data_IF_433094454616
#
_entry.id   IF_433094454616
#
_cell.length_a   1.000
_cell.length_b   1.000
_cell.length_c   1.000
_cell.angle_alpha   90.00
_cell.angle_beta   90.00
_cell.angle_gamma   90.00
#
_symmetry.space_group_name_H-M   'P 1'
#
loop_
_entity.id
_entity.type
_entity.pdbx_description
1 polymer ?
#
# COMPACT_ATOMS: atom_id res chain seq x y z
N UNK A 1 -12.44 19.37 -43.64
CA UNK A 1 -13.53 18.04 -44.16
C UNK A 1 -13.17 17.35 -45.76
N UNK A 2 -12.47 16.58 -45.22
CA UNK A 2 -11.92 15.57 -46.38
C UNK A 2 -12.81 14.54 -46.83
N UNK A 3 -13.51 14.76 -47.70
CA UNK A 3 -14.80 13.99 -48.43
C UNK A 3 -13.56 13.00 -49.07
N UNK A 4 -13.50 12.06 -48.91
CA UNK A 4 -13.36 10.27 -49.39
C UNK A 4 -13.88 10.45 -50.11
N UNK A 5 -13.60 10.15 -51.92
CA UNK A 5 -14.25 10.55 -53.25
C UNK A 5 -15.05 10.69 -53.53
N UNK A 6 -15.46 11.91 -54.31
CA UNK A 6 -16.43 12.40 -55.22
C UNK A 6 -17.55 12.10 -55.37
N UNK A 7 -18.34 11.71 -54.70
CA UNK A 7 -20.15 10.57 -54.75
C UNK A 7 -20.12 9.47 -54.37
N UNK A 8 -18.87 9.07 -53.32
CA UNK A 8 -19.49 7.65 -52.21
C UNK A 8 -20.80 8.73 -51.15
N UNK A 9 -21.77 8.07 -50.33
CA UNK A 9 -21.82 7.75 -49.15
C UNK A 9 -20.63 8.48 -48.19
N UNK A 10 -20.71 8.67 -47.17
CA UNK A 10 -20.08 8.36 -45.84
C UNK A 10 -20.45 7.64 -45.19
N UNK A 11 -19.90 6.72 -45.55
CA UNK A 11 -19.95 5.50 -44.36
C UNK A 11 -20.81 5.65 -42.71
N UNK A 12 -20.02 6.97 -42.59
CA UNK A 12 -20.08 7.06 -41.11
C UNK A 12 -21.51 7.66 -40.78
N UNK A 13 -22.00 8.39 -42.14
CA UNK A 13 -23.20 9.03 -41.72
C UNK A 13 -24.96 8.49 -41.03
N UNK A 14 -24.99 6.98 -40.90
CA UNK A 14 -26.15 6.54 -40.34
C UNK A 14 -25.67 6.01 -38.86
N UNK A 15 -24.72 6.12 -38.95
CA UNK A 15 -24.24 6.07 -37.02
C UNK A 15 -23.97 7.55 -36.55
N UNK A 16 -23.94 8.76 -37.36
CA UNK A 16 -24.51 10.33 -37.11
C UNK A 16 -25.43 10.78 -36.67
N UNK A 17 -27.19 9.39 -36.76
CA UNK A 17 -28.34 9.89 -36.91
C UNK A 17 -28.07 10.99 -38.13
N UNK A 18 -27.35 10.92 -39.32
CA UNK A 18 -28.06 12.05 -40.29
C UNK A 18 -26.80 13.56 -40.20
N UNK A 19 -26.16 13.23 -39.01
CA UNK A 19 -25.38 14.56 -38.89
C UNK A 19 -23.93 14.56 -39.41
N UNK A 20 -22.76 15.15 -38.88
CA UNK A 20 -21.89 15.36 -39.98
C UNK A 20 -20.98 14.28 -38.94
N UNK A 21 -20.14 13.44 -39.33
CA UNK A 21 -19.40 12.43 -38.98
C UNK A 21 -17.66 12.64 -39.61
N UNK A 22 -16.58 11.97 -38.51
CA UNK A 22 -15.43 12.32 -38.99
C UNK A 22 -15.15 10.74 -39.34
N UNK A 23 -14.77 10.56 -40.88
CA UNK A 23 -14.18 8.92 -41.01
C UNK A 23 -12.94 8.99 -41.12
N UNK A 24 -11.86 8.37 -40.78
CA UNK A 24 -10.41 7.74 -41.22
C UNK A 24 -10.98 6.05 -41.79
N UNK A 25 -9.52 6.70 -42.78
CA UNK A 25 -9.39 4.89 -43.34
C UNK A 25 -8.80 4.27 -42.27
N UNK A 26 -9.05 3.34 -42.51
CA UNK A 26 -8.16 1.90 -41.63
C UNK A 26 -7.56 0.85 -42.26
N UNK A 27 -6.28 0.84 -42.02
CA UNK A 27 -5.67 -0.38 -42.91
C UNK A 27 -6.38 -2.09 -42.77
N UNK A 28 -6.98 -2.40 -42.06
CA UNK A 28 -7.29 -3.74 -41.42
C UNK A 28 -9.16 -3.84 -41.66
N UNK A 29 -9.49 -2.74 -41.41
CA UNK A 29 -11.01 -2.47 -41.50
C UNK A 29 -11.82 -1.95 -42.32
N UNK A 30 -10.86 -1.35 -43.36
CA UNK A 30 -11.37 -0.59 -44.15
C UNK A 30 -11.56 1.10 -43.94
N UNK A 31 -12.36 1.18 -43.06
CA UNK A 31 -12.36 2.62 -42.47
C UNK A 31 -13.09 2.93 -40.61
N UNK A 32 -12.65 3.56 -40.23
CA UNK A 32 -13.00 4.12 -38.72
C UNK A 32 -13.82 5.19 -38.47
N UNK A 33 -15.03 5.31 -37.85
CA UNK A 33 -15.88 6.48 -37.48
C UNK A 33 -15.56 7.29 -36.00
N UNK A 34 -15.18 8.12 -36.41
CA UNK A 34 -13.94 8.96 -34.96
C UNK A 34 -15.17 9.44 -34.14
N UNK A 35 -16.71 9.28 -35.03
CA UNK A 35 -18.13 10.54 -34.11
C UNK A 35 -17.81 11.69 -34.34
N UNK A 36 -18.73 12.64 -34.05
CA UNK A 36 -19.15 13.66 -34.51
C UNK A 36 -18.24 14.56 -33.67
N UNK A 37 -18.24 16.50 -33.78
CA UNK A 37 -17.83 17.40 -32.84
C UNK A 37 -18.76 17.84 -31.94
N UNK A 38 -19.83 17.14 -32.52
CA UNK A 38 -21.26 18.10 -31.35
C UNK A 38 -21.45 16.51 -30.52
N UNK A 39 -21.47 15.51 -30.59
CA UNK A 39 -21.25 14.47 -30.11
C UNK A 39 -20.11 14.61 -28.88
N UNK A 40 -18.85 14.74 -29.14
CA UNK A 40 -17.55 15.18 -28.33
C UNK A 40 -18.15 16.51 -27.70
N UNK A 41 -18.92 17.58 -28.23
CA UNK A 41 -19.08 18.75 -27.37
C UNK A 41 -20.31 18.18 -26.07
N UNK A 42 -21.37 17.20 -26.62
CA UNK A 42 -22.25 17.02 -25.91
C UNK A 42 -22.02 16.32 -24.50
N UNK A 43 -20.82 15.56 -25.07
CA UNK A 43 -20.02 14.74 -24.00
C UNK A 43 -19.28 15.23 -22.69
N UNK A 44 -18.57 16.16 -23.28
CA UNK A 44 -17.59 17.19 -22.47
C UNK A 44 -18.52 18.24 -21.69
N UNK A 45 -19.49 18.45 -22.35
CA UNK A 45 -20.49 19.74 -21.47
C UNK A 45 -21.22 19.25 -20.42
N UNK A 46 -21.80 18.01 -20.73
CA UNK A 46 -23.08 16.98 -19.87
C UNK A 46 -24.23 17.97 -20.32
N UNK A 47 -24.88 18.67 -21.40
CA UNK A 47 -25.82 19.06 -21.61
C UNK A 47 -27.05 18.09 -22.70
N UNK A 48 -27.31 17.57 -21.76
CA UNK A 48 -28.55 16.65 -22.67
C UNK A 48 -29.72 17.15 -23.25
N UNK A 49 -29.67 17.20 -24.44
CA UNK A 49 -30.99 17.36 -25.01
C UNK A 49 -32.11 16.15 -24.97
N UNK A 50 -33.21 16.22 -23.98
CA UNK A 50 -33.66 15.34 -23.78
C UNK A 50 -34.65 14.17 -24.56
N UNK A 51 -33.95 14.56 -26.01
CA UNK A 51 -35.26 13.98 -27.21
C UNK A 51 -34.65 13.18 -28.34
N UNK A 52 -33.02 12.79 -28.08
CA UNK A 52 -32.31 12.23 -29.02
C UNK A 52 -32.37 10.77 -28.92
N UNK A 53 -33.02 9.85 -29.82
CA UNK A 53 -32.80 8.59 -30.56
C UNK A 53 -31.54 8.00 -30.54
N UNK A 54 -30.28 8.84 -30.31
CA UNK A 54 -28.92 8.14 -29.72
C UNK A 54 -28.41 7.95 -28.70
N UNK A 55 -29.87 8.03 -27.56
CA UNK A 55 -29.40 7.62 -26.22
C UNK A 55 -30.16 6.36 -26.29
N UNK A 56 -31.34 6.04 -26.91
CA UNK A 56 -31.79 4.85 -27.45
C UNK A 56 -30.99 3.80 -27.62
N UNK A 57 -30.13 4.30 -28.68
CA UNK A 57 -29.30 3.50 -29.84
C UNK A 57 -27.68 2.85 -28.97
N UNK A 58 -27.33 3.82 -28.10
CA UNK A 58 -26.15 3.42 -26.94
C UNK A 58 -26.87 2.97 -25.99
N UNK A 59 -28.06 2.73 -25.34
CA UNK A 59 -28.53 1.55 -24.54
C UNK A 59 -28.84 0.19 -25.34
N UNK A 60 -29.09 0.06 -26.43
CA UNK A 60 -29.09 -1.50 -27.56
C UNK A 60 -27.83 -1.78 -27.64
N UNK A 61 -26.72 -1.32 -27.96
CA UNK A 61 -25.21 -1.55 -28.18
C UNK A 61 -24.69 -1.75 -26.84
N UNK A 62 -24.48 -1.30 -25.99
CA UNK A 62 -23.81 -1.35 -24.65
C UNK A 62 -24.42 -3.00 -24.69
N UNK A 63 -25.48 -3.28 -24.43
CA UNK A 63 -26.30 -4.86 -24.26
C UNK A 63 -25.78 -5.95 -24.80
N UNK A 64 -25.18 -5.53 -26.14
CA UNK A 64 -24.63 -6.62 -27.46
C UNK A 64 -23.43 -6.48 -27.08
N UNK A 65 -22.19 -5.11 -26.66
CA UNK A 65 -21.25 -5.38 -26.21
C UNK A 65 -20.90 -6.33 -25.00
N UNK A 66 -21.77 -6.26 -24.25
CA UNK A 66 -21.95 -7.48 -22.88
C UNK A 66 -21.87 -8.59 -23.33
N UNK A 67 -22.72 -9.03 -24.18
CA UNK A 67 -22.52 -10.29 -24.71
C UNK A 67 -22.08 -10.58 -25.43
N UNK A 68 -21.52 -9.71 -26.40
CA UNK A 68 -19.74 -10.38 -27.15
C UNK A 68 -18.67 -10.68 -26.44
N UNK A 69 -18.86 -9.95 -25.41
CA UNK A 69 -17.44 -10.37 -24.17
C UNK A 69 -17.70 -11.85 -23.19
N UNK A 70 -19.07 -12.21 -23.49
CA UNK A 70 -19.02 -13.22 -22.54
C UNK A 70 -18.57 -14.15 -23.71
N UNK A 71 -18.16 -14.71 -24.77
CA UNK A 71 -17.75 -15.10 -25.82
C UNK A 71 -16.33 -15.16 -26.15
N UNK A 72 -15.44 -14.74 -25.82
CA UNK A 72 -13.78 -14.83 -25.94
C UNK A 72 -13.35 -14.95 -24.88
N UNK A 73 -13.15 -15.64 -24.08
CA UNK A 73 -12.26 -16.81 -23.56
C UNK A 73 -11.82 -17.47 -23.99
N UNK A 74 -11.35 -17.30 -25.14
CA UNK A 74 -10.07 -18.71 -25.46
C UNK A 74 -8.76 -18.16 -25.58
N UNK A 75 -7.78 -19.06 -25.75
CA UNK A 75 -6.58 -18.58 -25.65
C UNK A 75 -5.76 -17.15 -26.60
N UNK A 76 -5.19 -16.53 -26.28
CA UNK A 76 -4.10 -16.03 -26.95
C UNK A 76 -2.55 -16.22 -26.40
N UNK A 77 -2.04 -17.30 -27.53
CA UNK A 77 -1.00 -17.15 -27.50
C UNK A 77 -0.28 -16.24 -28.62
N UNK A 78 0.73 -15.41 -27.68
CA UNK A 78 1.16 -14.27 -28.65
C UNK A 78 2.48 -14.76 -28.78
N UNK A 79 3.07 -14.86 -29.69
CA UNK A 79 4.47 -14.73 -30.34
C UNK A 79 4.70 -13.98 -30.49
N UNK A 80 5.84 -13.32 -30.17
CA UNK A 80 6.58 -11.82 -30.56
C UNK A 80 7.90 -12.73 -31.86
N UNK A 81 7.84 -11.55 -32.53
CA UNK A 81 8.76 -11.92 -33.52
C UNK A 81 10.52 -11.75 -33.20
N UNK A 82 11.26 -11.75 -33.77
CA UNK A 82 12.86 -11.61 -33.28
C UNK A 82 13.01 -10.36 -33.45
N UNK A 83 13.78 -9.37 -32.79
CA UNK A 83 14.18 -8.04 -33.38
C UNK A 83 15.86 -8.34 -33.99
N UNK A 84 16.01 -7.76 -34.92
CA UNK A 84 17.47 -8.14 -35.48
C UNK A 84 18.61 -7.18 -34.46
N UNK A 85 19.69 -7.70 -34.45
CA UNK A 85 20.90 -7.42 -33.50
C UNK A 85 21.18 -5.83 -34.41
N UNK A 86 22.00 -5.28 -32.86
CA UNK A 86 22.42 -4.33 -33.94
C UNK A 86 23.72 -4.83 -34.73
N UNK A 87 24.07 -3.47 -35.94
CA UNK A 87 24.82 -3.60 -36.86
C UNK A 87 26.78 -3.48 -35.45
N UNK A 88 27.69 -4.22 -36.17
CA UNK A 88 28.82 -3.83 -36.29
C UNK A 88 29.27 -2.70 -36.48
N UNK A 89 30.35 -2.29 -35.06
CA UNK A 89 31.18 -0.67 -35.68
C UNK A 89 32.37 -0.94 -35.90
N UNK A 90 32.96 -0.27 -36.73
CA UNK A 90 33.74 -0.61 -37.53
C UNK A 90 35.23 -0.17 -37.10
N UNK A 91 36.35 -0.65 -37.21
CA UNK A 91 37.88 -0.53 -36.11
C UNK A 91 38.53 0.97 -37.15
N UNK A 92 38.27 2.24 -37.49
CA UNK A 92 39.52 2.91 -38.15
C UNK A 92 38.57 4.40 -37.32
N UNK A 93 39.12 5.12 -36.00
CA UNK A 93 39.50 6.23 -35.71
C UNK A 93 40.50 6.37 -34.61
N UNK A 94 41.14 7.29 -33.95
CA UNK A 94 41.95 6.98 -33.10
C UNK A 94 41.84 8.09 -32.15
N UNK A 95 41.87 7.31 -30.42
CA UNK A 95 41.21 8.20 -29.84
C UNK A 95 41.80 9.66 -29.05
N UNK A 96 40.89 10.28 -28.78
CA UNK A 96 41.45 12.22 -28.34
C UNK A 96 41.95 11.97 -27.03
N UNK A 97 42.95 12.68 -26.40
CA UNK A 97 43.33 13.05 -25.31
C UNK A 97 42.55 13.92 -24.57
N UNK A 98 41.92 13.25 -23.58
CA UNK A 98 41.73 14.48 -22.52
C UNK A 98 42.60 14.16 -21.34
N UNK A 99 43.12 15.64 -20.39
CA UNK A 99 43.77 15.11 -19.07
C UNK A 99 43.09 15.00 -17.82
N UNK A 100 43.71 14.12 -17.22
CA UNK A 100 43.14 13.77 -15.84
C UNK A 100 44.46 14.76 -15.05
N UNK A 101 43.48 15.60 -13.95
CA UNK A 101 43.71 16.34 -13.16
C UNK A 101 44.00 15.45 -11.75
N UNK A 102 44.36 15.01 -11.18
CA UNK A 102 44.47 14.51 -10.04
C UNK A 102 44.67 15.66 -8.99
N UNK A 103 43.80 16.01 -7.77
CA UNK A 103 44.69 16.01 -5.92
C UNK A 103 43.28 15.52 -5.34
N UNK A 104 44.08 14.57 -4.43
CA UNK A 104 43.48 14.43 -3.50
C UNK A 104 44.52 13.37 -2.29
N UNK A 105 44.47 13.78 -1.64
CA UNK A 105 45.85 13.61 -0.06
C UNK A 105 45.42 12.06 0.22
N UNK A 106 46.17 11.07 0.64
CA UNK A 106 45.86 9.67 1.35
C UNK A 106 45.14 8.95 1.85
N UNK A 107 44.47 8.81 2.23
CA UNK A 107 43.98 8.02 3.32
C UNK A 107 44.52 6.13 4.29
N UNK A 108 44.83 6.49 4.92
CA UNK A 108 45.52 5.70 5.64
C UNK A 108 44.39 4.53 6.04
N UNK A 109 45.44 3.41 5.62
CA UNK A 109 44.78 2.01 5.52
C UNK A 109 45.12 1.45 7.28
N UNK A 110 44.17 1.30 7.99
CA UNK A 110 43.94 0.23 9.34
C UNK A 110 43.58 -0.65 9.22
N UNK A 111 44.32 -1.74 9.18
CA UNK A 111 43.88 -3.25 8.80
C UNK A 111 43.51 -3.93 10.44
N UNK A 112 42.23 -4.48 10.73
CA UNK A 112 41.63 -4.78 11.75
C UNK A 112 42.34 -6.61 12.26
N UNK A 113 42.98 -6.20 13.66
CA UNK A 113 43.70 -7.31 14.46
C UNK A 113 42.15 -8.30 14.72
N UNK A 114 42.53 -9.88 14.78
CA UNK A 114 41.37 -11.06 15.43
C UNK A 114 41.57 -11.02 16.92
N UNK A 115 40.02 -10.40 16.61
CA UNK A 115 39.93 -11.06 18.41
C UNK A 115 40.01 -12.44 18.73
N UNK A 116 40.46 -12.90 19.54
CA UNK A 116 40.35 -14.32 19.44
C UNK A 116 39.39 -14.42 20.84
N UNK A 117 38.11 -15.07 21.00
CA UNK A 117 37.19 -15.20 22.31
C UNK A 117 37.56 -16.88 22.37
N UNK A 118 37.82 -17.02 23.77
CA UNK A 118 37.91 -18.03 24.50
C UNK A 118 36.40 -18.16 24.90
N UNK A 119 35.88 -19.61 24.99
CA UNK A 119 34.66 -19.60 25.51
C UNK A 119 35.11 -21.13 26.64
N UNK A 120 34.46 -21.03 27.86
CA UNK A 120 34.37 -22.44 28.48
C UNK A 120 33.33 -22.53 29.21
N UNK A 121 32.48 -23.86 29.56
CA UNK A 121 31.49 -24.18 29.74
C UNK A 121 31.59 -24.45 31.36
N UNK A 122 29.99 -23.36 32.01
CA UNK A 122 29.68 -24.12 33.17
C UNK A 122 27.98 -24.55 33.47
N UNK A 123 27.88 -25.86 33.85
CA UNK A 123 26.94 -26.47 34.22
C UNK A 123 26.19 -26.39 35.18
N UNK A 124 24.89 -25.76 35.06
CA UNK A 124 24.11 -27.01 36.29
C UNK A 124 24.07 -27.25 37.64
N UNK A 125 23.08 -26.43 38.21
CA UNK A 125 21.96 -27.19 39.46
C UNK A 125 20.32 -26.75 39.38
N UNK A 126 19.49 -27.81 39.28
CA UNK A 126 18.20 -28.00 39.22
C UNK A 126 18.10 -27.80 40.74
N UNK A 127 16.93 -27.37 41.32
CA UNK A 127 16.07 -27.86 42.30
C UNK A 127 14.39 -27.64 42.27
N UNK A 128 14.00 -28.44 42.65
CA UNK A 128 12.15 -28.97 42.58
C UNK A 128 11.65 -28.54 43.55
N UNK A 129 10.24 -28.54 43.87
CA UNK A 129 9.18 -28.96 44.48
C UNK A 129 8.62 -27.78 45.55
N UNK A 130 7.62 -27.59 45.40
CA UNK A 130 5.95 -28.04 45.27
C UNK A 130 4.78 -27.41 45.40
N UNK A 131 3.67 -27.75 45.40
CA UNK A 131 2.70 -26.43 44.87
C UNK A 131 1.61 -26.52 46.41
N UNK A 132 1.21 -25.58 46.75
CA UNK A 132 -0.11 -24.98 47.59
C UNK A 132 -1.55 -24.34 46.74
N UNK A 133 -2.38 -25.09 46.88
CA UNK A 133 -3.99 -24.75 46.99
C UNK A 133 -4.27 -23.44 46.54
N UNK A 134 -6.21 -23.68 46.00
CA UNK A 134 -7.44 -23.13 45.69
C UNK A 134 -7.53 -22.08 46.47
N UNK A 135 -7.86 -20.98 46.22
CA UNK A 135 -8.88 -20.26 47.01
C UNK A 135 -10.23 -19.87 46.92
N UNK A 136 -10.91 -20.64 48.28
CA UNK A 136 -12.33 -20.81 48.73
C UNK A 136 -13.17 -18.77 48.45
N UNK A 137 -14.25 -18.64 47.77
CA UNK A 137 -15.01 -17.28 48.03
C UNK A 137 -15.93 -17.96 49.15
N UNK A 138 -15.69 -16.69 49.85
CA UNK A 138 -17.26 -16.63 50.86
C UNK A 138 -18.15 -15.74 50.50
N UNK A 139 -19.19 -15.82 49.96
CA UNK A 139 -21.05 -15.22 50.20
C UNK A 139 -21.38 -15.01 51.51
N UNK A 140 -21.78 -13.53 51.91
CA UNK A 140 -22.91 -13.31 52.09
C UNK A 140 -22.86 -12.27 52.66
N UNK A 141 -24.25 -11.69 52.57
CA UNK A 141 -24.70 -10.16 53.49
C UNK A 141 -24.42 -8.81 53.46
N UNK A 142 -25.46 -8.01 53.66
CA UNK A 142 -27.01 -7.86 53.40
C UNK A 142 -27.36 -6.23 53.66
N UNK A 143 -27.87 -5.47 52.61
CA UNK A 143 -28.48 -4.01 53.81
C UNK A 143 -27.28 -2.72 54.09
N UNK A 144 -27.76 -2.01 53.25
CA UNK A 144 -28.16 -0.48 53.93
C UNK A 144 -28.42 0.56 52.79
N UNK A 145 -30.61 0.91 52.94
CA UNK A 145 -30.09 2.56 52.61
C UNK A 145 -30.25 3.33 51.25
N UNK A 146 -31.14 2.98 50.30
CA UNK A 146 -31.52 3.83 49.64
C UNK A 146 -31.29 5.62 49.44
N UNK A 147 -30.78 6.44 48.54
CA UNK A 147 -30.31 7.80 48.27
C UNK A 147 -31.17 7.93 47.16
N UNK A 148 -32.40 8.77 47.05
CA UNK A 148 -32.26 9.30 45.56
C UNK A 148 -31.90 10.14 44.87
N UNK A 149 -30.57 10.53 44.41
CA UNK A 149 -29.83 11.67 43.54
C UNK A 149 -31.08 11.65 41.87
N UNK A 150 -31.61 13.21 41.70
CA UNK A 150 -32.04 13.04 40.54
C UNK A 150 -30.85 13.48 39.74
N UNK A 151 -30.53 12.75 38.60
CA UNK A 151 -29.15 12.77 37.84
C UNK A 151 -30.05 13.85 36.20
N UNK A 152 -30.07 14.83 36.34
CA UNK A 152 -30.95 15.38 34.93
C UNK A 152 -29.62 14.60 33.66
N UNK A 153 -30.57 15.06 32.94
CA UNK A 153 -29.79 14.41 30.89
C UNK A 153 -28.35 14.63 31.00
N UNK A 154 -28.02 13.85 30.93
CA UNK A 154 -26.03 13.72 31.31
C UNK A 154 -26.22 13.52 29.72
N UNK A 155 -25.96 14.93 28.66
CA UNK A 155 -25.50 14.41 27.44
C UNK A 155 -24.05 13.33 27.57
N UNK A 156 -23.93 12.65 26.57
CA UNK A 156 -22.92 11.22 26.71
C UNK A 156 -21.38 11.96 26.20
N UNK A 157 -20.89 12.38 27.28
CA UNK A 157 -19.31 12.34 27.26
C UNK A 157 -18.78 10.81 26.52
N UNK A 158 -18.38 11.22 25.38
CA UNK A 158 -17.74 9.28 24.18
C UNK A 158 -16.39 9.54 25.30
N UNK A 159 -17.33 8.08 25.84
CA UNK A 159 -16.09 7.55 26.43
C UNK A 159 -15.12 7.28 25.26
N UNK A 160 -13.91 7.24 25.82
CA UNK A 160 -12.61 7.06 25.07
C UNK A 160 -12.42 5.43 26.04
N UNK A 161 -12.53 4.08 25.15
CA UNK A 161 -12.87 3.28 25.71
C UNK A 161 -10.93 3.36 26.10
N UNK A 162 -10.87 2.52 27.38
CA UNK A 162 -9.34 2.32 27.84
C UNK A 162 -8.74 1.31 27.35
N UNK A 163 -9.01 0.49 26.49
CA UNK A 163 -8.41 -0.16 25.85
C UNK A 163 -7.75 0.37 24.66
N UNK A 164 -6.47 0.18 24.10
CA UNK A 164 -5.84 1.19 22.71
C UNK A 164 -6.51 0.24 21.26
N UNK A 165 -5.85 0.98 20.72
CA UNK A 165 -6.50 0.54 18.96
C UNK A 165 -6.85 -1.02 18.76
N UNK A 166 -7.99 -1.50 18.05
CA UNK A 166 -8.03 -2.73 17.55
C UNK A 166 -7.77 -2.81 16.38
N UNK A 167 -6.83 -4.08 16.19
CA UNK A 167 -6.16 -3.89 14.82
C UNK A 167 -6.89 -4.99 13.85
N UNK A 168 -6.75 -4.97 12.81
CA UNK A 168 -7.55 -6.13 11.98
C UNK A 168 -7.00 -6.04 10.36
N UNK A 169 -6.74 -7.64 9.80
CA UNK A 169 -6.25 -7.47 8.81
C UNK A 169 -7.57 -7.65 7.96
N UNK A 170 -7.48 -6.87 6.38
CA UNK A 170 -8.17 -6.65 5.49
C UNK A 170 -7.42 -7.52 3.92
N UNK A 171 -6.08 -7.67 4.27
CA UNK A 171 -5.78 -8.25 3.24
C UNK A 171 -3.91 -9.16 3.65
N UNK A 172 -3.69 -10.26 3.86
CA UNK A 172 -2.53 -10.65 4.27
C UNK A 172 -1.85 -10.86 2.56
N UNK A 173 -0.17 -10.33 2.30
CA UNK A 173 0.36 -10.49 1.98
C UNK A 173 1.17 -11.78 1.71
N UNK A 174 1.82 -11.83 0.86
CA UNK A 174 2.78 -12.91 0.55
C UNK A 174 3.93 -12.19 -0.68
N UNK A 175 5.25 -12.86 -0.60
CA UNK A 175 6.45 -12.52 -1.06
C UNK A 175 6.79 -14.15 -1.68
N UNK A 176 6.89 -13.96 -3.27
CA UNK A 176 7.15 -15.45 -4.11
C UNK A 176 8.43 -14.65 -4.79
N UNK A 177 9.59 -15.05 -4.74
CA UNK A 177 10.47 -14.84 -5.80
C UNK A 177 10.27 -15.63 -7.20
N UNK A 178 10.37 -15.28 -7.89
CA UNK A 178 10.19 -16.14 -9.19
C UNK A 178 11.86 -16.83 -9.36
N UNK A 179 12.82 -17.75 -9.92
CA UNK A 179 13.51 -18.52 -10.03
C UNK A 179 14.62 -18.51 -11.58
N UNK A 180 13.74 -17.86 -12.31
CA UNK A 180 13.74 -17.47 -13.98
C UNK A 180 14.46 -16.42 -14.28
N UNK A 181 15.60 -16.39 -15.53
CA UNK A 181 16.31 -15.61 -16.13
C UNK A 181 15.91 -13.78 -16.20
N UNK A 182 14.61 -13.46 -15.57
CA UNK A 182 13.96 -12.46 -15.50
C UNK A 182 13.36 -12.57 -13.97
N UNK A 183 14.10 -11.45 -13.31
CA UNK A 183 13.71 -11.34 -11.80
C UNK A 183 12.36 -10.86 -12.09
N UNK A 184 11.29 -11.86 -11.78
CA UNK A 184 9.57 -11.36 -11.41
C UNK A 184 9.70 -11.63 -9.91
N UNK A 185 8.63 -11.28 -9.68
CA UNK A 185 7.87 -11.02 -8.26
C UNK A 185 6.67 -11.11 -7.60
N UNK A 186 5.94 -12.01 -6.92
CA UNK A 186 4.85 -12.18 -7.19
C UNK A 186 4.76 -11.48 -5.23
N UNK A 187 4.26 -10.22 -5.41
CA UNK A 187 4.19 -9.31 -3.89
C UNK A 187 2.77 -8.18 -3.59
N UNK A 188 1.93 -9.21 -3.36
CA UNK A 188 0.55 -8.41 -2.94
C UNK A 188 1.00 -8.26 -1.48
N UNK A 189 0.68 -7.01 -0.73
CA UNK A 189 0.77 -6.71 0.53
C UNK A 189 -0.32 -6.95 1.53
N UNK A 190 -0.05 -6.85 2.64
CA UNK A 190 -0.74 -6.94 3.85
C UNK A 190 -1.27 -5.47 4.25
N UNK A 191 -2.56 -5.24 4.05
CA UNK A 191 -3.22 -4.48 4.43
C UNK A 191 -4.05 -4.22 5.80
N UNK A 192 -3.81 -3.35 7.05
CA UNK A 192 -4.49 -3.22 7.79
C UNK A 192 -5.39 -2.47 8.22
N UNK A 193 -6.46 -2.62 9.06
CA UNK A 193 -7.19 -1.79 9.48
C UNK A 193 -7.65 -1.67 11.14
N UNK A 194 -7.14 -0.42 11.69
CA UNK A 194 -7.27 0.13 13.33
C UNK A 194 -8.04 0.97 13.69
N UNK A 195 -8.77 0.58 14.61
CA UNK A 195 -9.79 1.92 14.86
C UNK A 195 -9.49 1.87 16.57
N UNK A 196 -9.12 3.08 16.56
CA UNK A 196 -8.71 4.16 17.36
C UNK A 196 -9.56 4.61 18.31
N UNK A 197 -10.59 4.31 19.00
CA UNK A 197 -11.63 4.90 19.60
C UNK A 197 -12.65 4.90 18.18
N UNK A 198 -13.13 6.61 18.05
CA UNK A 198 -13.73 6.61 17.17
C UNK A 198 -12.87 6.52 15.57
N UNK A 199 -11.95 6.96 15.68
CA UNK A 199 -11.22 7.18 14.62
C UNK A 199 -10.72 6.00 13.82
N UNK A 200 -10.72 6.09 12.56
CA UNK A 200 -10.57 4.58 11.43
C UNK A 200 -9.20 5.16 10.31
N UNK A 201 -8.09 4.22 10.82
CA UNK A 201 -7.08 4.38 9.96
C UNK A 201 -6.72 2.93 9.15
N UNK A 202 -6.68 3.34 7.59
CA UNK A 202 -6.01 2.22 6.77
C UNK A 202 -4.66 2.17 6.34
N UNK A 203 -3.66 1.39 6.81
CA UNK A 203 -2.52 1.10 6.33
C UNK A 203 -2.03 0.37 5.01
N UNK A 204 -1.73 1.36 4.01
CA UNK A 204 -1.49 0.48 2.37
C UNK A 204 -2.62 0.13 1.94
N UNK A 205 -2.67 -0.33 0.92
CA UNK A 205 -3.92 -0.62 -0.07
C UNK A 205 -3.40 -1.64 -0.96
N UNK A 206 -2.61 -2.45 -0.76
CA UNK A 206 -2.67 -3.37 -1.74
C UNK A 206 -2.43 -3.12 -3.43
N UNK A 207 -1.93 -4.22 -3.86
CA UNK A 207 -2.27 -4.01 -5.40
C UNK A 207 -2.68 -4.06 -5.96
N UNK A 208 -3.48 -3.41 -7.26
CA UNK A 208 -4.73 -3.26 -7.97
C UNK A 208 -4.91 -4.80 -7.90
N UNK A 209 -4.04 -5.97 -8.05
CA UNK A 209 -4.86 -7.59 -7.91
C UNK A 209 -5.48 -7.86 -6.81
N UNK A 210 -5.51 -7.32 -5.81
CA UNK A 210 -6.51 -7.22 -4.64
C UNK A 210 -7.40 -6.82 -4.15
N UNK A 211 -7.75 -5.95 -5.47
CA UNK A 211 -9.26 -5.22 -5.82
C UNK A 211 -10.35 -5.85 -4.83
N UNK A 212 -10.37 -6.94 -5.29
CA UNK A 212 -11.70 -8.12 -4.98
C UNK A 212 -12.15 -8.78 -3.60
N UNK A 213 -10.97 -9.10 -3.41
CA UNK A 213 -10.41 -9.75 -1.72
C UNK A 213 -10.79 -8.57 -0.76
N UNK A 214 -9.82 -7.01 -0.96
CA UNK A 214 -10.34 -6.13 -0.43
C UNK A 214 -11.52 -5.40 -0.45
N UNK A 215 -12.60 -5.72 -1.09
CA UNK A 215 -13.50 -5.54 -1.08
C UNK A 215 -14.92 -6.64 -0.56
N UNK A 216 -14.34 -7.26 -0.66
CA UNK A 216 -15.07 -8.34 -0.03
C UNK A 216 -14.52 -8.66 1.65
N UNK A 217 -13.28 -8.24 2.05
CA UNK A 217 -12.95 -7.94 3.52
C UNK A 217 -13.33 -6.71 4.30
N UNK A 218 -13.59 -5.89 2.99
CA UNK A 218 -14.21 -4.30 3.53
C UNK A 218 -15.70 -4.55 3.79
N UNK A 219 -16.47 -5.40 3.01
CA UNK A 219 -18.02 -6.02 3.31
C UNK A 219 -18.55 -6.61 4.57
N UNK A 220 -16.98 -7.54 4.86
CA UNK A 220 -17.66 -8.53 5.86
C UNK A 220 -17.49 -7.80 7.18
N UNK A 221 -16.32 -6.87 6.77
CA UNK A 221 -16.34 -5.99 8.66
C UNK A 221 -17.14 -4.69 8.48
N UNK A 222 -18.30 -5.02 7.80
CA UNK A 222 -19.16 -3.01 7.55
C UNK A 222 -18.60 -2.45 7.22
N UNK A 223 -17.07 -2.38 6.34
CA UNK A 223 -16.22 -1.00 6.61
C UNK A 223 -16.63 -0.28 5.21
N UNK A 224 -17.21 -1.35 3.78
CA UNK A 224 -17.48 -0.83 2.74
C UNK A 224 -18.16 0.41 2.37
N UNK A 225 -17.48 1.32 1.05
CA UNK A 225 -18.12 2.80 1.38
C UNK A 225 -17.90 3.90 2.73
N UNK A 226 -17.41 3.13 3.72
CA UNK A 226 -17.35 4.09 4.89
C UNK A 226 -16.03 4.95 4.17
N UNK A 227 -15.91 6.37 5.07
CA UNK A 227 -15.31 7.19 5.05
C UNK A 227 -14.64 7.32 6.51
N UNK A 228 -13.32 6.76 5.95
CA UNK A 228 -12.00 6.45 6.91
C UNK A 228 -11.51 8.03 7.53
N UNK A 229 -10.62 7.56 8.63
CA UNK A 229 -10.01 9.54 8.98
C UNK A 229 -8.56 9.36 8.39
N UNK A 230 -7.76 8.56 8.03
CA UNK A 230 -7.04 8.25 7.42
C UNK A 230 -6.59 6.98 6.91
N UNK A 231 -6.00 7.39 5.78
CA UNK A 231 -5.36 6.48 4.70
C UNK A 231 -3.60 6.27 4.79
N UNK A 232 -2.88 5.72 4.88
CA UNK A 232 -1.69 5.46 5.21
C UNK A 232 -0.91 5.05 4.20
N UNK A 233 -0.08 5.30 3.43
CA UNK A 233 0.86 4.54 2.54
C UNK A 233 2.16 4.50 3.12
N UNK A 234 2.41 3.54 3.60
CA UNK A 234 3.69 3.28 4.09
C UNK A 234 5.00 3.60 3.48
N UNK A 235 4.76 3.46 1.91
CA UNK A 235 6.29 3.56 0.79
C UNK A 235 5.63 3.83 -0.31
N UNK A 236 6.10 5.02 -1.12
CA UNK A 236 5.79 5.14 -2.84
C UNK A 236 5.82 3.94 -3.45
N UNK A 237 6.10 2.32 -3.53
CA UNK A 237 6.39 1.52 -4.39
C UNK A 237 4.85 1.27 -4.44
N UNK A 238 4.80 0.84 -5.66
CA UNK A 238 3.07 -0.03 -6.31
C UNK A 238 2.35 -0.77 -5.47
N UNK A 239 2.72 -1.73 -4.98
CA UNK A 239 2.20 -2.89 -4.20
C UNK A 239 1.76 -2.33 -2.77
N UNK A 240 1.55 -1.06 -2.16
CA UNK A 240 1.46 -0.81 -0.91
C UNK A 240 0.12 0.60 -1.46
N UNK A 241 0.15 1.01 -2.81
CA UNK A 241 -0.53 1.99 -2.93
C UNK A 241 -2.35 1.70 -4.47
N UNK A 242 -2.28 0.51 -4.34
CA UNK A 242 -3.01 0.25 -5.63
C UNK A 242 -4.15 0.67 -6.02
N UNK A 243 -4.96 0.24 -4.57
CA UNK A 243 -6.76 0.17 -4.32
C UNK A 243 -6.96 1.80 -3.63
N UNK A 244 -6.03 2.94 -3.63
CA UNK A 244 -6.57 3.55 -3.29
C UNK A 244 -7.70 4.29 -2.87
N UNK A 245 -8.47 4.13 -3.98
CA UNK A 245 -10.50 4.44 -4.14
C UNK A 245 -11.27 3.71 -3.72
N UNK A 246 -10.96 2.41 -3.05
CA UNK A 246 -11.64 1.54 -2.17
C UNK A 246 -11.80 2.25 -1.05
N UNK A 247 -10.64 3.28 -0.50
CA UNK A 247 -10.74 3.58 1.02
C UNK A 247 -10.42 5.26 1.10
N UNK A 248 -11.47 5.68 0.32
CA UNK A 248 -12.44 6.69 1.09
C UNK A 248 -11.72 7.35 2.11
N UNK A 249 -11.15 8.86 2.19
CA UNK A 249 -10.68 8.75 3.63
C UNK A 249 -10.36 10.83 3.61
N UNK A 250 -10.31 11.06 4.75
CA UNK A 250 -10.60 12.75 4.81
C UNK A 250 -9.05 12.79 4.54
N UNK A 251 -8.18 12.16 5.12
CA UNK A 251 -6.65 12.66 4.77
C UNK A 251 -5.98 11.30 4.35
N UNK A 252 -4.89 11.00 3.26
CA UNK A 252 -3.95 10.28 2.76
C UNK A 252 -2.74 11.29 2.75
N UNK A 253 -2.27 9.78 3.62
CA UNK A 253 -0.57 9.92 4.03
C UNK A 253 0.34 9.27 3.06
N UNK A 254 1.05 10.21 2.51
CA UNK A 254 2.32 9.14 1.85
C UNK A 254 3.88 10.13 2.09
N UNK A 255 4.51 9.41 2.81
CA UNK A 255 5.46 10.18 3.14
C UNK A 255 5.73 11.24 4.08
N UNK A 256 6.03 12.49 3.72
CA UNK A 256 5.76 13.82 3.83
C UNK A 256 4.74 14.76 3.40
N UNK A 257 3.89 13.56 2.23
CA UNK A 257 2.76 14.37 1.73
C UNK A 257 1.34 14.46 2.73
N UNK A 258 0.40 15.11 2.67
CA UNK A 258 -0.74 14.93 3.37
C UNK A 258 -1.65 15.50 2.05
N UNK A 259 -2.72 14.64 1.44
CA UNK A 259 -3.90 14.98 0.80
C UNK A 259 -4.90 14.91 1.20
N UNK A 260 -6.05 15.96 1.83
CA UNK A 260 -7.40 16.24 1.71
C UNK A 260 -8.35 17.04 0.76
N UNK A 261 -9.17 15.72 0.17
CA UNK A 261 -9.73 16.08 -0.86
C UNK A 261 -8.72 16.57 -2.67
N UNK A 262 -8.98 17.76 -2.68
CA UNK A 262 -7.99 18.38 -4.16
C UNK A 262 -6.75 19.38 -2.85
N UNK A 263 -6.56 19.18 -1.91
CA UNK A 263 -5.35 19.84 -1.61
C UNK A 263 -4.63 19.13 -0.99
N UNK A 264 -2.87 19.30 -1.38
CA UNK A 264 -1.64 19.05 -0.61
C UNK A 264 -1.02 19.24 0.02
N UNK A 265 -0.31 18.80 1.02
CA UNK A 265 0.09 20.01 2.19
C UNK A 265 1.25 19.40 2.66
N UNK A 266 2.05 19.58 3.12
CA UNK A 266 3.76 19.03 4.18
C UNK A 266 3.41 18.53 5.63
N UNK A 267 3.32 17.28 5.48
CA UNK A 267 2.88 16.51 6.96
C UNK A 267 4.15 17.08 7.73
N UNK A 268 3.69 16.84 9.24
CA UNK A 268 4.50 17.61 10.01
C UNK A 268 5.46 16.63 10.34
N UNK A 269 6.11 15.24 9.59
CA UNK A 269 6.99 14.40 9.90
C UNK A 269 8.06 14.77 8.68
N UNK A 270 8.13 16.20 8.35
CA UNK A 270 9.25 16.87 7.88
C UNK A 270 9.80 17.66 8.71
N UNK A 271 9.42 18.05 10.18
CA UNK A 271 9.64 18.80 11.29
C UNK A 271 9.53 18.25 12.35
N UNK A 272 8.70 16.87 12.56
CA UNK A 272 8.93 16.23 13.59
C UNK A 272 8.98 14.63 13.54
N UNK A 273 9.86 13.84 13.59
CA UNK A 273 10.17 12.11 14.03
C UNK A 273 9.14 12.00 13.82
N UNK A 274 8.05 12.08 14.91
CA UNK A 274 6.85 11.69 15.41
C UNK A 274 5.45 11.76 15.37
N UNK A 275 4.58 11.83 14.61
CA UNK A 275 3.29 12.50 14.33
C UNK A 275 1.85 11.69 14.88
N UNK A 276 1.16 11.69 15.94
CA UNK A 276 0.05 11.47 16.19
C UNK A 276 -0.84 11.35 15.28
N UNK A 277 -1.66 10.71 15.55
CA UNK A 277 -2.95 10.58 14.16
C UNK A 277 -4.14 10.45 15.06
N UNK A 278 -4.73 9.83 15.94
CA UNK A 278 -6.04 9.66 16.42
C UNK A 278 -5.69 9.91 18.15
N UNK A 279 -4.74 8.95 18.51
CA UNK A 279 -4.72 9.49 19.84
C UNK A 279 -2.87 9.33 19.92
N UNK A 280 -2.71 9.10 21.53
CA UNK A 280 -1.51 9.28 22.41
C UNK A 280 -1.17 7.45 21.40
N UNK A 281 -1.91 6.71 21.48
CA UNK A 281 -1.79 5.36 20.57
C UNK A 281 -1.40 5.00 19.02
N UNK A 282 -1.73 6.07 18.45
CA UNK A 282 -1.23 6.18 17.12
C UNK A 282 -0.54 6.36 16.65
N UNK A 283 0.50 7.01 16.43
CA UNK A 283 2.05 7.27 15.71
C UNK A 283 2.15 7.13 14.55
N UNK A 284 2.49 8.10 13.60
CA UNK A 284 3.53 7.88 13.02
C UNK A 284 4.88 8.07 12.92
N UNK A 285 5.84 7.39 12.30
CA UNK A 285 7.31 8.00 12.41
C UNK A 285 7.56 7.06 10.79
N UNK A 286 8.96 8.38 10.60
CA UNK A 286 9.95 8.49 9.61
C UNK A 286 10.83 7.14 9.36
N UNK A 287 10.70 5.86 8.67
CA UNK A 287 11.50 4.94 8.39
C UNK A 287 12.08 5.03 7.19
N UNK A 288 13.14 5.83 6.60
CA UNK A 288 13.72 5.70 5.51
C UNK A 288 14.13 4.36 5.31
N UNK A 289 14.99 4.02 4.25
CA UNK A 289 15.50 3.05 3.54
C UNK A 289 15.04 1.95 2.30
N UNK A 290 13.55 1.69 2.62
CA UNK A 290 12.77 1.45 1.54
C UNK A 290 12.44 1.59 0.21
N UNK A 291 12.38 3.42 0.78
CA UNK A 291 12.34 4.39 0.02
C UNK A 291 12.26 5.80 0.64
N UNK A 292 13.08 6.74 0.56
CA UNK A 292 12.80 7.90 1.45
C UNK A 292 11.61 8.69 1.91
N UNK A 293 10.88 8.33 1.50
CA UNK A 293 9.09 8.41 1.95
C UNK A 293 8.66 7.68 2.79
N UNK A 294 9.18 6.25 3.17
CA UNK A 294 9.33 5.53 3.63
C UNK A 294 8.46 5.36 5.03
N UNK A 295 7.39 5.16 6.15
CA UNK A 295 6.73 5.45 7.44
C UNK A 295 6.39 4.50 7.70
N UNK A 296 6.55 4.01 9.07
CA UNK A 296 5.79 3.32 10.10
C UNK A 296 4.51 4.05 10.78
N UNK A 297 3.24 3.27 10.78
CA UNK A 297 2.59 3.23 11.74
C UNK A 297 3.11 2.29 13.16
N UNK A 298 2.71 3.22 14.21
CA UNK A 298 2.88 2.69 15.71
C UNK A 298 1.93 2.71 16.59
N UNK A 299 1.24 1.49 16.84
CA UNK A 299 -0.24 1.05 17.32
C UNK A 299 -0.23 0.75 18.53
N UNK A 300 -0.03 1.38 19.62
CA UNK A 300 0.69 0.61 21.37
C UNK A 300 -1.00 0.20 22.00
N UNK A 301 -0.96 -0.84 22.82
CA UNK A 301 -2.04 -1.06 23.77
C UNK A 301 -3.09 -1.69 23.03
N UNK A 302 -2.48 -2.26 21.66
CA UNK A 302 -3.21 -3.18 21.17
C UNK A 302 -3.93 -4.62 21.50
N UNK A 303 -4.86 -4.70 21.99
CA UNK A 303 -5.53 -6.08 22.84
C UNK A 303 -4.60 -7.22 22.15
N UNK A 304 -3.73 -7.88 23.27
CA UNK A 304 -3.56 -8.89 23.39
C UNK A 304 -2.00 -9.25 22.86
N UNK A 305 -1.86 -8.07 22.09
CA UNK A 305 0.01 -7.50 21.28
C UNK A 305 0.76 -6.37 21.74
N UNK A 306 0.34 -5.85 22.57
CA UNK A 306 1.57 -5.07 23.16
C UNK A 306 0.96 -3.90 22.27
N UNK A 307 2.71 -3.17 21.94
CA UNK A 307 2.77 -2.43 20.53
C UNK A 307 3.14 -3.15 19.75
N UNK A 308 2.18 -2.63 18.42
CA UNK A 308 2.33 -3.65 16.73
C UNK A 308 3.04 -2.14 16.38
N UNK A 309 4.01 -2.40 15.30
CA UNK A 309 4.60 -1.65 14.53
C UNK A 309 4.02 -1.63 12.91
N UNK A 310 3.59 -0.95 12.10
CA UNK A 310 2.85 -1.75 10.92
C UNK A 310 3.93 -1.34 9.66
N UNK A 311 4.76 -1.74 9.36
CA UNK A 311 5.90 -1.53 9.05
C UNK A 311 6.29 -1.49 7.09
N UNK A 312 5.00 -2.36 6.87
CA UNK A 312 5.27 -2.35 5.17
C UNK A 312 6.02 -2.67 4.71
N UNK A 313 6.93 -1.37 3.99
CA UNK A 313 7.90 -1.83 3.01
C UNK A 313 9.55 -2.44 3.84
N UNK A 314 9.62 -2.10 5.09
CA UNK A 314 10.67 -1.91 6.03
C UNK A 314 10.75 -3.21 6.32
N UNK A 315 9.82 -4.49 6.26
CA UNK A 315 10.02 -5.65 6.66
C UNK A 315 9.19 -6.00 5.42
N UNK A 316 9.90 -6.89 5.03
CA UNK A 316 9.17 -7.78 3.77
C UNK A 316 8.06 -8.61 4.05
N UNK A 317 8.53 -9.66 4.84
CA UNK A 317 8.23 -10.90 5.36
C UNK A 317 8.22 -11.85 6.59
N UNK A 318 9.44 -10.94 6.97
CA UNK A 318 10.08 -11.21 8.20
C UNK A 318 10.46 -10.54 9.50
N UNK A 319 11.16 -10.78 9.90
CA UNK A 319 12.05 -9.36 10.77
C UNK A 319 13.03 -9.54 11.09
N UNK A 320 14.16 -10.35 10.02
CA UNK A 320 15.80 -10.55 9.68
C UNK A 320 16.23 -9.17 9.39
N UNK A 321 16.86 -8.83 10.25
CA UNK A 321 17.51 -7.09 10.03
C UNK A 321 18.36 -7.67 9.56
N UNK A 322 19.33 -8.51 8.58
CA UNK A 322 20.21 -8.38 7.70
C UNK A 322 19.56 -8.80 6.51
N UNK A 323 17.96 -8.73 6.05
CA UNK A 323 17.61 -9.05 4.85
C UNK A 323 17.68 -7.46 4.12
N UNK A 324 18.30 -7.50 2.82
CA UNK A 324 18.21 -6.87 1.64
C UNK A 324 17.88 -7.29 0.24
N UNK A 325 16.53 -6.68 0.38
CA UNK A 325 15.75 -6.86 -0.88
C UNK A 325 16.55 -5.86 -1.94
N UNK A 326 17.13 -5.81 -2.88
CA UNK A 326 17.84 -4.73 -3.57
C UNK A 326 16.69 -3.75 -4.16
N UNK A 327 15.73 -4.63 -5.11
CA UNK A 327 14.90 -4.00 -5.87
C UNK A 327 13.47 -3.24 -5.09
N UNK A 328 13.73 -3.44 -3.53
CA UNK A 328 12.78 -2.37 -2.94
C UNK A 328 13.72 -1.68 -1.46
N UNK A 329 14.62 -1.94 -1.93
CA UNK A 329 15.38 -0.74 -0.93
C UNK A 329 16.83 0.36 -1.92
N UNK A 330 16.32 1.43 -1.38
CA UNK A 330 16.82 2.34 -1.73
C UNK A 330 18.09 2.96 -0.99
N UNK A 331 18.35 2.97 0.39
CA UNK A 331 19.35 3.17 0.90
C UNK A 331 19.26 1.55 1.87
N UNK A 332 20.88 1.32 2.39
CA UNK A 332 20.66 -0.22 3.16
C UNK A 332 21.39 0.32 4.59
N UNK A 333 21.47 1.46 4.53
CA UNK A 333 21.72 2.00 6.03
C UNK A 333 20.93 2.56 6.67
N UNK A 334 20.13 3.40 5.79
CA UNK A 334 18.93 4.16 6.94
C UNK A 334 17.73 2.54 6.94
N UNK A 335 17.82 2.03 6.20
CA UNK A 335 17.12 0.15 6.22
C UNK A 335 17.08 -0.04 7.40
N UNK A 336 18.74 -0.40 7.46
CA UNK A 336 19.07 -1.08 8.97
C UNK A 336 18.68 -0.16 10.32
N UNK A 337 18.76 0.75 10.20
CA UNK A 337 18.51 2.12 11.55
C UNK A 337 17.09 1.92 12.17
N UNK A 338 16.16 2.04 10.92
CA UNK A 338 15.10 2.43 10.82
C UNK A 338 14.32 1.37 11.55
N UNK A 339 14.74 0.05 11.24
CA UNK A 339 14.61 -1.58 11.58
C UNK A 339 15.03 -1.73 13.08
N UNK A 340 16.16 -1.44 13.42
CA UNK A 340 16.66 -1.21 14.84
C UNK A 340 15.33 -0.50 15.46
N UNK A 341 15.23 1.18 15.08
CA UNK A 341 14.36 1.78 15.69
C UNK A 341 13.21 0.93 15.78
N UNK A 342 12.54 0.70 15.35
CA UNK A 342 10.80 -0.43 14.88
C UNK A 342 11.31 -1.27 15.80
N UNK A 343 12.15 -2.17 15.95
CA UNK A 343 12.02 -2.99 17.01
C UNK A 343 12.34 -2.78 18.45
N UNK A 344 12.91 -1.85 18.65
CA UNK A 344 12.66 -1.38 19.93
C UNK A 344 11.76 -0.85 20.52
N UNK A 345 11.06 -0.12 19.87
CA UNK A 345 9.38 0.13 19.90
C UNK A 345 8.53 -0.82 20.05
N UNK A 346 8.72 -1.64 19.74
CA UNK A 346 7.26 -2.83 19.37
C UNK A 346 7.58 -4.45 19.90
N UNK A 347 6.57 -4.57 19.94
CA UNK A 347 6.30 -6.28 20.63
C UNK A 347 5.59 -7.30 19.45
N UNK A 348 5.15 -6.25 18.19
CA UNK A 348 4.79 -6.82 17.30
C UNK A 348 5.01 -6.17 16.04
N UNK A 349 5.63 -6.83 14.91
CA UNK A 349 5.73 -5.95 13.46
C UNK A 349 4.65 -7.12 12.53
N UNK A 350 3.81 -5.54 11.84
CA UNK A 350 2.91 -6.18 10.41
C UNK A 350 4.39 -6.29 9.11
N UNK A 351 4.87 -7.03 8.66
CA UNK A 351 5.56 -6.92 7.72
C UNK A 351 4.38 -6.14 6.18
N UNK A 352 5.29 -6.40 5.22
CA UNK A 352 4.83 -5.56 3.87
C UNK A 352 4.16 -6.79 3.12
N UNK A 353 4.29 -8.20 3.56
CA UNK A 353 3.68 -9.24 2.72
C UNK A 353 4.38 -10.59 4.01
N UNK A 354 3.37 -10.25 4.57
CA UNK A 354 2.80 -11.71 5.40
C UNK A 354 2.55 -11.13 6.80
N UNK A 355 1.81 -12.16 7.51
CA UNK A 355 0.96 -12.51 8.63
C UNK A 355 1.80 -11.43 9.86
N UNK A 356 1.14 -10.67 10.74
CA UNK A 356 2.26 -10.13 12.00
C UNK A 356 3.10 -10.88 12.70
N UNK A 357 4.29 -10.48 13.21
CA UNK A 357 5.10 -11.60 13.97
C UNK A 357 6.02 -10.66 15.05
N UNK A 358 5.65 -11.87 16.28
CA UNK A 358 6.06 -11.09 17.39
C UNK A 358 7.30 -10.77 17.77
N UNK A 359 8.14 -9.76 18.13
CA UNK A 359 9.35 -9.49 18.17
C UNK A 359 10.08 -10.63 19.37
N UNK A 360 10.84 -10.97 19.42
CA UNK A 360 11.26 -12.09 20.40
C UNK A 360 12.38 -11.06 21.35
N UNK A 361 12.44 -11.15 22.64
CA UNK A 361 13.50 -10.21 23.44
C UNK A 361 14.91 -10.74 23.03
N UNK A 362 15.36 -11.79 22.10
CA UNK A 362 16.60 -12.22 21.59
C UNK A 362 16.55 -11.09 20.70
N UNK A 363 15.90 -10.97 19.42
CA UNK A 363 16.15 -10.05 18.95
C UNK A 363 16.03 -8.50 19.31
N UNK A 364 15.64 -8.06 20.09
CA UNK A 364 15.70 -6.54 20.77
C UNK A 364 17.05 -6.48 21.18
N UNK A 365 17.63 -7.80 22.24
CA UNK A 365 19.49 -7.87 22.32
C UNK A 365 19.87 -7.66 21.32
N UNK A 366 19.85 -8.84 20.01
CA UNK A 366 20.38 -8.77 19.25
C UNK A 366 20.48 -7.11 18.12
N UNK A 367 20.01 -6.44 18.31
CA UNK A 367 19.76 -4.89 17.70
C UNK A 367 20.23 -3.61 18.82
N UNK A 368 20.88 -4.37 20.15
CA UNK A 368 21.04 -3.18 21.37
C UNK A 368 19.71 -2.01 21.97
N UNK A 369 18.80 -2.91 21.75
CA UNK A 369 18.17 -2.65 22.97
C UNK A 369 18.12 -3.17 24.48
#
# INVERSE_FOLDING_TARGET
>A
MYSLFKGQPDPCRDLAGGGDAHCQPDPIRGHICCGSPNLLFELLTGHSSTNSLVWQALHLDLNKFAQLHNHQQQDFNINIPDIPNPIHDDPSLPPEEVEETQTNPPQKLIKPMPITIKSSPKKISINREKPIQSIIIPSAMSGTKSNRIRIGPIKPKSYVSENGPILSLLSTGHFIPSLGFKATYSAPSTVVHLQDGTCSIIVNTGLPMQRNELKSALQSKNLFGQIFNYTVITSSQPQYIGNINLFNSDALILGTLITRGTKITSSPLKVSNIVKLCSPNTLLIQTPGPTEDSITVIARNVPGMGTVAIGGSLFIQDDNLNRVDQPFTSDVIQLFESRRKVICESDWIVPGHSVPIPVSNKLKLDVEC
#
